data_IF_982812611155
#
_entry.id   IF_982812611155
#
_cell.length_a   1.000
_cell.length_b   1.000
_cell.length_c   1.000
_cell.angle_alpha   90.00
_cell.angle_beta   90.00
_cell.angle_gamma   90.00
#
_symmetry.space_group_name_H-M   'P 1'
#
loop_
_entity.id
_entity.type
_entity.pdbx_description
1 polymer ?
#
# COMPACT_ATOMS: atom_id res chain seq x y z
N UNK A 1 -15.93 12.82 15.95
CA UNK A 1 -16.08 11.24 15.64
C UNK A 1 -14.91 10.52 16.13
N UNK A 2 -14.29 9.34 16.91
CA UNK A 2 -13.47 8.66 17.29
C UNK A 2 -12.89 8.21 15.85
N UNK A 3 -11.92 8.81 15.08
CA UNK A 3 -11.54 7.60 13.82
C UNK A 3 -10.45 6.43 14.86
N UNK A 4 -10.70 5.54 14.13
CA UNK A 4 -10.38 4.33 14.07
C UNK A 4 -8.54 4.06 14.29
N UNK A 5 -7.55 5.68 13.81
CA UNK A 5 -6.80 6.03 13.99
C UNK A 5 -5.72 6.14 15.00
N UNK A 6 -7.15 6.60 16.14
CA UNK A 6 -6.54 6.76 17.45
C UNK A 6 -6.76 5.00 18.60
N UNK A 7 -7.23 4.08 17.79
CA UNK A 7 -7.34 3.17 18.28
C UNK A 7 -6.61 1.61 18.30
N UNK A 8 -5.67 2.21 16.94
CA UNK A 8 -4.09 1.45 16.87
C UNK A 8 -3.34 1.13 17.59
N UNK A 9 -2.04 0.55 17.44
CA UNK A 9 -1.06 -0.17 18.49
C UNK A 9 0.15 0.86 17.65
N UNK A 10 1.15 1.26 18.74
CA UNK A 10 1.54 2.39 17.87
C UNK A 10 2.88 1.50 18.71
N UNK A 11 3.68 1.41 17.28
CA UNK A 11 3.51 2.07 16.19
C UNK A 11 2.79 0.73 15.22
N UNK A 12 2.11 1.30 14.62
CA UNK A 12 1.05 0.47 13.33
C UNK A 12 1.89 0.47 12.65
N UNK A 13 1.32 -0.84 11.55
CA UNK A 13 2.02 -1.24 10.08
C UNK A 13 1.17 -1.05 9.04
N UNK A 14 0.97 -0.57 7.89
CA UNK A 14 0.48 -0.44 7.02
C UNK A 14 0.95 -0.96 5.50
N UNK A 15 0.16 -1.45 4.93
CA UNK A 15 0.61 -1.99 3.52
C UNK A 15 0.49 -1.20 2.40
N UNK A 16 1.65 -0.50 1.65
CA UNK A 16 2.14 0.60 0.92
C UNK A 16 0.57 0.55 -0.20
N UNK A 17 -0.46 1.66 -0.83
CA UNK A 17 -0.99 1.60 -1.65
C UNK A 17 0.15 1.45 -3.22
N UNK A 18 -0.27 0.17 -3.96
CA UNK A 18 0.42 0.16 -5.04
C UNK A 18 -0.65 -0.12 -6.04
N UNK A 19 -0.17 0.64 -7.32
CA UNK A 19 -0.89 0.25 -8.46
C UNK A 19 -0.83 -1.28 -9.24
N UNK A 20 -1.84 -2.08 -9.56
CA UNK A 20 -2.39 -2.66 -10.02
C UNK A 20 -1.35 -4.18 -9.33
N UNK A 21 -1.19 -3.88 -8.01
CA UNK A 21 -1.33 -4.74 -6.73
C UNK A 21 -1.47 -4.86 -5.45
N UNK A 22 -2.04 -4.48 -4.98
CA UNK A 22 -2.91 -3.62 -3.85
C UNK A 22 -4.23 -3.75 -3.61
N UNK A 23 -5.32 -4.59 -5.21
CA UNK A 23 -6.35 -4.69 -5.02
C UNK A 23 -6.63 -5.64 -3.74
N UNK A 24 -8.19 -5.95 -4.01
CA UNK A 24 -8.76 -6.92 -2.91
C UNK A 24 -7.80 -8.53 -3.01
N UNK A 25 -7.11 -9.59 -3.65
CA UNK A 25 -7.07 -10.38 -4.41
C UNK A 25 -5.83 -10.49 -3.46
N UNK A 26 -4.94 -9.30 -3.99
CA UNK A 26 -3.38 -9.22 -3.12
C UNK A 26 -3.47 -8.84 -1.39
N UNK A 27 -4.33 -7.99 -1.10
CA UNK A 27 -5.03 -7.44 0.12
C UNK A 27 -4.94 -8.84 1.06
N UNK A 28 -6.28 -9.89 0.40
CA UNK A 28 -6.53 -11.09 1.28
C UNK A 28 -5.13 -11.84 1.91
N UNK A 29 -3.95 -11.83 0.73
CA UNK A 29 -3.09 -12.86 0.56
C UNK A 29 -2.29 -12.56 1.32
N UNK A 30 -1.63 -10.55 1.67
CA UNK A 30 -0.95 -10.13 2.46
C UNK A 30 -1.41 -10.22 3.98
N UNK A 31 -2.96 -10.24 4.41
CA UNK A 31 -4.17 -11.00 5.14
C UNK A 31 -3.50 -12.29 5.65
N UNK A 32 -3.84 -13.23 4.88
CA UNK A 32 -3.60 -14.79 5.16
C UNK A 32 -1.77 -14.92 5.64
N UNK A 33 -0.41 -14.06 4.93
CA UNK A 33 0.88 -14.40 5.41
C UNK A 33 0.57 -13.57 6.51
N UNK A 34 0.37 -12.78 7.03
CA UNK A 34 0.20 -11.31 8.45
C UNK A 34 -0.21 -10.39 7.78
N UNK A 35 -1.52 -9.82 8.85
CA UNK A 35 -1.56 -8.68 8.17
C UNK A 35 -0.99 -7.18 8.46
N UNK A 36 -1.18 -6.58 7.96
CA UNK A 36 -1.02 -5.13 8.67
C UNK A 36 -2.00 -4.52 9.80
N UNK A 37 -1.59 -3.52 10.01
CA UNK A 37 -2.66 -2.80 10.93
C UNK A 37 -3.64 -2.56 10.30
N UNK A 38 -3.26 -1.69 9.35
CA UNK A 38 -4.12 -0.91 7.92
C UNK A 38 -3.89 -1.14 6.72
N UNK A 39 -5.01 -1.33 6.30
CA UNK A 39 -4.95 -1.77 4.47
C UNK A 39 -5.61 -0.29 3.39
N UNK A 40 -5.20 -0.31 2.90
CA UNK A 40 -5.03 0.77 1.83
C UNK A 40 -5.40 0.46 0.11
N UNK A 41 -6.29 0.77 -0.39
CA UNK A 41 -6.88 0.53 -1.42
C UNK A 41 -5.96 0.40 -2.88
N UNK A 42 -6.03 0.12 -4.06
CA UNK A 42 -5.04 1.09 -5.06
C UNK A 42 -6.04 2.08 -5.11
N UNK A 43 -5.02 3.58 -5.95
CA UNK A 43 -5.58 4.48 -6.13
C UNK A 43 -6.14 4.56 -7.35
N UNK A 44 -7.55 5.39 -6.57
CA UNK A 44 -8.12 5.63 -7.87
C UNK A 44 -8.44 7.44 -8.07
N UNK A 45 -8.88 7.04 -9.19
CA UNK A 45 -8.79 8.96 -9.77
C UNK A 45 -10.27 9.49 -9.51
N UNK A 46 -10.27 10.47 -8.75
CA UNK A 46 -11.48 10.78 -8.51
C UNK A 46 -12.36 11.71 -9.57
N UNK A 47 -11.80 12.86 -10.89
CA UNK A 47 -12.33 12.73 -11.91
C UNK A 47 -12.74 11.49 -12.96
N UNK A 48 -11.42 10.89 -13.40
CA UNK A 48 -12.45 9.82 -13.98
C UNK A 48 -13.79 9.32 -13.25
N UNK A 49 -13.70 8.60 -12.26
CA UNK A 49 -15.05 8.24 -11.89
C UNK A 49 -15.84 9.15 -11.87
N UNK A 50 -16.26 10.35 -11.59
CA UNK A 50 -16.85 11.47 -12.21
C UNK A 50 -17.55 11.48 -13.42
N UNK A 51 -16.79 11.38 -14.43
CA UNK A 51 -17.12 11.50 -15.46
C UNK A 51 -17.26 9.81 -16.67
N UNK A 52 -16.73 8.45 -15.91
CA UNK A 52 -17.36 7.79 -16.08
C UNK A 52 -17.56 6.86 -15.28
N UNK A 53 -18.17 6.66 -14.15
CA UNK A 53 -18.21 6.07 -13.20
C UNK A 53 -17.24 4.58 -12.93
N UNK A 54 -17.59 3.61 -12.05
CA UNK A 54 -16.92 2.54 -11.47
C UNK A 54 -16.11 2.07 -12.39
N UNK A 55 -16.31 2.16 -13.98
CA UNK A 55 -15.42 1.78 -14.90
C UNK A 55 -14.09 2.25 -15.12
N UNK A 56 -13.85 3.62 -15.03
CA UNK A 56 -13.23 4.39 -14.90
C UNK A 56 -11.99 3.87 -13.84
N UNK A 57 -12.42 3.19 -12.83
CA UNK A 57 -11.78 3.13 -11.69
C UNK A 57 -10.94 1.45 -11.70
N UNK A 58 -11.83 0.82 -12.20
CA UNK A 58 -11.58 -0.68 -13.01
C UNK A 58 -11.13 -1.85 -11.61
N UNK A 59 -12.36 -1.37 -10.71
CA UNK A 59 -12.65 -2.38 -9.58
C UNK A 59 -11.49 -2.03 -8.33
N UNK A 60 -10.40 -0.83 -8.21
CA UNK A 60 -10.17 -0.42 -7.36
C UNK A 60 -10.34 -0.57 -5.92
N UNK A 61 -11.69 -0.37 -6.16
CA UNK A 61 -12.82 0.27 -4.90
C UNK A 61 -13.43 -1.55 -4.13
N UNK A 62 -12.78 -1.92 -5.03
CA UNK A 62 -14.05 -3.66 -4.48
C UNK A 62 -12.75 -4.12 -3.46
N UNK A 63 -13.86 -4.13 -2.53
CA UNK A 63 -13.35 -4.69 -0.47
C UNK A 63 -14.42 -5.81 -0.31
N UNK A 64 -13.75 -6.68 0.75
CA UNK A 64 -15.21 -7.55 1.48
C UNK A 64 -16.11 -6.99 2.92
N UNK A 65 -16.38 -7.47 3.39
CA UNK A 65 -16.79 -6.61 4.62
C UNK A 65 -16.25 -6.88 5.68
N UNK A 66 -15.19 -7.74 5.58
CA UNK A 66 -13.73 -8.31 6.46
C UNK A 66 -12.68 -7.78 6.61
N UNK A 67 -12.52 -6.50 5.74
CA UNK A 67 -11.30 -6.04 5.76
C UNK A 67 -11.42 -4.69 6.57
N UNK A 68 -11.18 -4.63 7.51
CA UNK A 68 -10.69 -3.62 8.41
C UNK A 68 -9.69 -3.29 9.26
N UNK A 69 -9.44 -2.23 9.40
CA UNK A 69 -9.35 -1.46 8.45
C UNK A 69 -9.34 -0.88 7.24
N UNK A 70 -9.96 -0.69 6.25
CA UNK A 70 -9.79 -0.39 4.89
C UNK A 70 -9.57 1.05 4.36
N UNK A 71 -8.78 1.85 3.90
CA UNK A 71 -8.64 3.22 3.84
C UNK A 71 -9.15 3.32 2.06
N UNK A 72 -9.87 4.18 1.53
CA UNK A 72 -9.87 4.30 0.21
C UNK A 72 -9.02 5.34 -0.22
N UNK A 73 -7.87 5.14 -1.25
CA UNK A 73 -6.75 5.99 -1.45
C UNK A 73 -7.00 6.34 -2.86
N UNK A 74 -7.56 7.61 -2.98
CA UNK A 74 -7.69 8.66 -4.03
C UNK A 74 -7.42 9.68 -4.40
N UNK A 75 -7.43 9.98 -5.71
CA UNK A 75 -6.18 11.11 -6.55
C UNK A 75 -6.94 12.15 -7.30
N UNK A 76 -6.41 13.31 -7.58
CA UNK A 76 -7.02 14.34 -8.48
C UNK A 76 -6.74 16.29 -8.02
N UNK A 77 -6.76 16.72 -8.56
CA UNK A 77 -6.49 18.23 -8.84
C UNK A 77 -8.15 18.83 -8.63
N UNK A 78 -9.00 18.71 -8.85
CA UNK A 78 -10.39 19.07 -9.27
C UNK A 78 -11.12 18.61 -7.38
N UNK A 79 -11.26 20.24 -6.67
CA UNK A 79 -11.99 19.62 -5.60
C UNK A 79 -13.34 19.56 -5.51
N UNK A 80 -14.20 19.57 -6.30
CA UNK A 80 -15.22 19.28 -6.66
C UNK A 80 -15.72 17.49 -7.37
N UNK A 81 -14.54 16.98 -7.72
CA UNK A 81 -14.49 15.92 -8.48
C UNK A 81 -14.05 14.79 -7.01
N UNK A 82 -13.04 15.86 -6.14
CA UNK A 82 -12.72 15.15 -5.12
C UNK A 82 -14.01 15.18 -4.06
N UNK A 83 -14.45 16.19 -3.84
CA UNK A 83 -15.53 15.56 -2.88
C UNK A 83 -16.91 14.77 -3.32
N UNK A 84 -16.92 14.36 -4.88
CA UNK A 84 -18.10 13.99 -4.82
C UNK A 84 -17.55 12.56 -4.89
N UNK A 85 -16.25 12.46 -4.95
CA UNK A 85 -15.50 10.25 -4.69
C UNK A 85 -15.54 10.59 -3.16
N UNK A 86 -15.05 11.31 -2.77
CA UNK A 86 -14.83 11.14 -1.32
C UNK A 86 -16.30 10.90 -0.45
N UNK A 87 -17.51 11.02 -0.96
CA UNK A 87 -18.70 11.10 -0.49
C UNK A 87 -19.23 9.52 -1.21
N UNK A 88 -18.62 8.64 -1.97
CA UNK A 88 -18.96 8.00 -2.85
C UNK A 88 -18.30 6.77 -1.77
N UNK A 89 -16.81 7.30 -1.45
CA UNK A 89 -16.37 6.19 -0.69
C UNK A 89 -17.07 5.79 0.52
N UNK A 90 -17.14 7.26 1.30
CA UNK A 90 -17.94 6.72 2.49
C UNK A 90 -19.74 6.08 2.70
N UNK A 91 -20.17 6.27 1.08
CA UNK A 91 -21.04 5.57 0.61
C UNK A 91 -20.61 3.53 0.79
N UNK A 92 -19.63 3.63 0.10
CA UNK A 92 -19.40 2.05 0.37
C UNK A 92 -18.44 1.70 1.46
N UNK A 93 -18.50 2.58 2.73
CA UNK A 93 -17.65 1.85 4.20
C UNK A 93 -16.97 2.23 4.15
N UNK A 94 -16.07 2.45 3.23
CA UNK A 94 -14.56 2.81 4.11
C UNK A 94 -14.11 3.16 5.32
N UNK A 95 -13.28 2.79 6.05
CA UNK A 95 -13.15 3.23 7.55
C UNK A 95 -12.48 4.27 7.07
N UNK A 96 -11.62 5.18 6.14
CA UNK A 96 -11.08 6.70 5.76
C UNK A 96 -10.98 6.56 4.69
N UNK A 97 -10.70 7.90 4.16
CA UNK A 97 -9.71 8.39 2.64
C UNK A 97 -8.58 8.49 3.19
N UNK A 98 -7.37 8.57 1.99
CA UNK A 98 -6.18 8.81 1.87
C UNK A 98 -6.26 9.40 1.03
N UNK A 99 -5.52 10.72 0.59
CA UNK A 99 -5.04 12.02 -0.51
C UNK A 99 -3.88 11.08 -1.09
N UNK A 100 -3.13 10.43 -2.32
CA UNK A 100 -2.40 10.36 -2.96
C UNK A 100 -1.93 11.73 -3.24
N UNK A 101 -0.94 12.14 -2.94
CA UNK A 101 0.61 13.12 -3.52
C UNK A 101 1.60 13.01 -3.63
N UNK A 102 1.46 11.17 -4.12
CA UNK A 102 2.93 10.48 -3.57
C UNK A 102 3.32 10.34 -5.29
N UNK A 103 2.59 9.81 -6.21
CA UNK A 103 2.62 9.56 -7.32
C UNK A 103 3.64 10.16 -8.63
N UNK A 104 4.24 9.45 -8.55
CA UNK A 104 5.51 10.47 -10.24
C UNK A 104 4.93 9.87 -11.38
N UNK A 105 4.17 9.11 -11.76
CA UNK A 105 3.51 8.62 -13.07
C UNK A 105 3.01 10.04 -13.71
N UNK A 106 3.40 10.16 -14.98
CA UNK A 106 3.08 10.75 -16.08
C UNK A 106 1.56 11.27 -16.30
N UNK A 107 0.86 10.03 -15.53
CA UNK A 107 -0.69 10.63 -15.71
C UNK A 107 -1.07 10.67 -14.61
N UNK A 108 -0.28 10.56 -13.38
CA UNK A 108 -1.02 11.12 -12.59
C UNK A 108 -0.54 12.82 -12.25
N UNK A 109 0.75 13.08 -12.62
CA UNK A 109 1.00 14.04 -12.28
C UNK A 109 0.64 15.88 -13.38
N UNK A 110 -0.26 14.90 -13.97
CA UNK A 110 -1.04 15.71 -15.19
C UNK A 110 -2.02 16.55 -14.34
N UNK A 111 -2.41 16.15 -13.30
CA UNK A 111 -3.90 16.74 -12.72
C UNK A 111 -3.72 15.90 -11.28
N UNK A 112 -2.98 16.01 -10.39
CA UNK A 112 -2.91 15.46 -9.67
C UNK A 112 -1.50 14.44 -8.99
N UNK A 113 -1.55 13.41 -7.74
CA UNK A 113 0.22 12.70 -6.96
C UNK A 113 0.87 13.62 -6.61
N UNK A 114 1.93 13.23 -7.26
CA UNK A 114 2.79 14.34 -6.67
C UNK A 114 3.10 15.56 -7.48
N UNK A 115 2.31 16.10 -8.59
CA UNK A 115 2.65 17.04 -8.66
C UNK A 115 1.75 18.37 -7.99
N UNK A 116 0.62 17.85 -6.92
CA UNK A 116 0.07 18.74 -6.32
C UNK A 116 1.20 19.59 -5.07
N UNK A 117 2.81 18.46 -4.98
CA UNK A 117 4.03 19.15 -3.78
C UNK A 117 4.40 20.67 -4.80
N UNK A 118 4.42 20.84 -6.05
CA UNK A 118 4.06 22.29 -6.85
C UNK A 118 2.87 22.74 -6.75
N UNK A 119 1.84 22.37 -6.55
CA UNK A 119 0.49 23.27 -6.09
C UNK A 119 -0.14 23.05 -5.16
N UNK A 120 0.46 23.47 -4.15
CA UNK A 120 -0.03 23.63 -2.61
C UNK A 120 -1.25 24.03 -2.63
N UNK A 121 -2.48 25.11 -3.08
CA UNK A 121 -3.04 25.42 -2.99
C UNK A 121 -4.69 24.48 -3.08
N UNK A 122 -3.98 24.11 -4.36
CA UNK A 122 -5.09 22.49 -4.69
C UNK A 122 -4.64 21.22 -4.48
N UNK A 123 -3.50 21.07 -3.59
CA UNK A 123 -3.56 20.51 -2.54
C UNK A 123 -4.67 20.40 -0.86
N UNK A 124 -4.16 21.86 -1.01
CA UNK A 124 -5.08 22.07 0.10
C UNK A 124 -6.88 22.05 -0.17
N UNK A 125 -7.29 22.60 -1.57
CA UNK A 125 -8.55 22.63 -1.38
C UNK A 125 -8.78 21.18 -1.80
N UNK A 126 -8.30 20.32 -2.62
CA UNK A 126 -8.56 18.69 -2.56
C UNK A 126 -9.01 18.05 -1.14
N UNK A 127 -7.82 18.32 -0.39
CA UNK A 127 -7.89 17.82 1.04
C UNK A 127 -9.23 18.71 2.12
N UNK A 128 -9.87 19.78 1.88
CA UNK A 128 -10.87 20.26 2.44
C UNK A 128 -12.21 19.89 1.87
N UNK A 129 -12.07 19.40 0.63
CA UNK A 129 -12.82 18.84 -0.22
C UNK A 129 -13.45 17.69 0.30
N UNK A 130 -12.20 16.78 0.29
CA UNK A 130 -12.34 14.97 0.56
C UNK A 130 -12.94 15.48 2.30
N UNK A 131 -12.58 16.39 3.08
CA UNK A 131 -13.32 16.18 4.38
C UNK A 131 -14.19 16.06 4.60
N UNK A 132 -15.31 17.06 3.38
CA UNK A 132 -16.82 17.29 3.64
C UNK A 132 -17.64 15.82 3.74
N UNK A 133 -16.86 14.32 2.97
CA UNK A 133 -17.34 13.49 2.95
C UNK A 133 -17.30 12.80 4.59
N UNK A 134 -17.16 13.49 5.87
CA UNK A 134 -17.22 13.44 6.99
C UNK A 134 -16.60 12.01 7.39
N UNK A 135 -15.75 11.34 6.50
CA UNK A 135 -14.67 10.42 7.14
C UNK A 135 -12.99 11.14 7.68
N UNK A 136 -12.23 10.45 8.10
CA UNK A 136 -11.14 10.69 8.69
C UNK A 136 -10.51 11.25 7.10
N UNK A 137 -9.55 11.78 7.06
CA UNK A 137 -8.40 11.84 5.99
C UNK A 137 -7.48 12.10 5.99
N UNK A 138 -6.57 11.23 5.29
CA UNK A 138 -4.91 11.31 5.78
C UNK A 138 -4.22 11.06 4.24
N UNK A 139 -3.23 12.03 4.66
CA UNK A 139 -2.03 12.11 3.55
C UNK A 139 -0.88 11.51 3.20
N UNK A 140 -1.21 10.73 2.02
CA UNK A 140 0.37 10.53 1.22
C UNK A 140 1.18 10.81 0.63
N UNK A 141 2.58 11.60 0.82
CA UNK A 141 3.70 12.45 0.16
C UNK A 141 4.50 12.19 0.03
N UNK A 142 5.06 13.04 -0.61
CA UNK A 142 6.91 13.04 -0.88
C UNK A 142 7.30 14.23 0.15
N UNK A 143 8.98 14.22 0.27
CA UNK A 143 9.57 15.03 0.80
C UNK A 143 9.23 16.25 0.32
N UNK A 144 9.63 16.07 -1.49
CA UNK A 144 9.16 17.22 -1.81
C UNK A 144 9.25 16.86 -3.50
N UNK A 145 9.17 17.76 -4.85
CA UNK A 145 8.97 17.16 -6.01
C UNK A 145 10.49 17.26 -6.56
N UNK A 146 11.01 18.13 -6.46
CA UNK A 146 12.68 18.23 -7.35
C UNK A 146 13.54 18.76 -5.70
N UNK A 147 14.11 18.83 -5.00
CA UNK A 147 15.00 19.11 -4.03
C UNK A 147 14.57 18.60 -2.75
N UNK A 148 15.22 18.44 -1.60
CA UNK A 148 15.10 17.91 -0.33
C UNK A 148 14.16 18.57 0.61
N UNK A 149 15.34 19.75 0.18
CA UNK A 149 15.10 20.95 1.34
C UNK A 149 13.28 21.65 1.28
N UNK A 150 12.82 21.06 0.65
CA UNK A 150 11.15 21.73 -0.32
C UNK A 150 10.48 21.14 1.14
N UNK A 151 10.83 20.07 1.57
CA UNK A 151 10.13 19.51 2.43
C UNK A 151 9.12 20.35 3.76
N UNK A 152 9.97 21.06 4.02
CA UNK A 152 9.98 22.15 5.29
C UNK A 152 8.68 22.72 4.97
N UNK A 153 8.71 23.34 4.38
CA UNK A 153 7.53 24.19 3.39
C UNK A 153 6.03 23.32 3.32
N UNK A 154 6.45 22.66 2.45
CA UNK A 154 5.34 21.56 1.57
C UNK A 154 4.97 20.71 3.05
N UNK A 155 5.51 19.65 4.14
CA UNK A 155 4.84 19.28 5.17
C UNK A 155 4.05 20.48 5.84
N UNK A 156 4.49 21.57 6.22
CA UNK A 156 3.77 22.66 6.99
C UNK A 156 2.42 22.75 6.39
N UNK A 157 2.69 23.05 5.18
CA UNK A 157 1.38 23.05 4.48
C UNK A 157 0.31 22.37 4.44
N UNK A 158 0.88 20.75 4.69
CA UNK A 158 -0.29 19.68 4.50
C UNK A 158 -0.68 19.45 6.25
N UNK A 159 0.40 19.36 7.28
CA UNK A 159 0.10 19.49 8.86
C UNK A 159 -0.54 20.84 8.80
N UNK A 160 -1.10 22.19 8.54
CA UNK A 160 -2.21 22.83 8.75
C UNK A 160 -3.50 22.37 8.36
N UNK A 161 -4.03 21.35 7.92
CA UNK A 161 -5.41 21.22 7.46
C UNK A 161 -6.01 20.08 8.11
N UNK A 162 -5.15 19.76 9.64
CA UNK A 162 -6.14 18.94 10.44
C UNK A 162 -6.29 17.75 9.64
N UNK A 163 -5.63 17.07 9.36
CA UNK A 163 -5.51 15.46 9.07
C UNK A 163 -5.25 14.54 9.36
N UNK A 164 -5.39 13.29 9.97
CA UNK A 164 -5.46 12.33 11.43
C UNK A 164 -3.94 11.64 11.12
N UNK A 165 -3.39 11.47 9.35
CA UNK A 165 -1.71 10.68 9.38
C UNK A 165 -1.82 11.15 8.42
N UNK A 166 0.13 11.64 8.58
CA UNK A 166 0.52 12.29 7.54
C UNK A 166 1.67 10.87 6.90
N UNK A 167 1.59 10.03 5.73
CA UNK A 167 2.57 9.15 5.36
C UNK A 167 3.76 9.90 4.29
N UNK A 168 4.63 9.74 4.68
CA UNK A 168 5.76 10.26 4.04
C UNK A 168 6.46 9.17 3.38
N UNK A 169 6.64 9.47 2.59
CA UNK A 169 7.77 8.33 1.21
C UNK A 169 9.02 9.28 1.60
N UNK A 170 10.38 8.47 2.58
CA UNK A 170 11.34 10.02 2.14
C UNK A 170 12.58 9.82 1.26
N UNK A 171 11.62 10.27 0.34
CA UNK A 171 12.62 10.77 -0.72
C UNK A 171 11.55 12.03 -1.53
N UNK A 172 11.93 12.67 -2.52
CA UNK A 172 12.09 13.30 -3.39
C UNK A 172 10.69 12.73 -4.71
N UNK A 173 10.21 13.62 -5.66
CA UNK A 173 9.51 12.69 -6.65
C UNK A 173 10.78 13.10 -7.48
N UNK A 174 11.87 13.59 -7.95
CA UNK A 174 13.01 13.37 -8.60
C UNK A 174 13.77 12.16 -8.30
N UNK A 175 13.83 11.70 -7.07
CA UNK A 175 15.09 11.05 -6.61
C UNK A 175 14.07 9.36 -6.91
N UNK A 176 12.66 9.60 -7.26
CA UNK A 176 12.15 8.36 -7.37
C UNK A 176 12.16 7.20 -6.37
N UNK A 177 13.10 6.17 -6.64
CA UNK A 177 13.58 5.09 -5.43
C UNK A 177 15.41 4.90 -5.80
N UNK A 178 16.03 5.51 -6.30
CA UNK A 178 16.95 5.76 -7.06
C UNK A 178 18.03 6.21 -5.98
N UNK A 179 18.04 6.37 -5.17
CA UNK A 179 18.90 7.03 -4.05
C UNK A 179 18.32 5.87 -2.60
N UNK A 180 18.68 6.49 -1.55
CA UNK A 180 18.44 5.53 -0.10
C UNK A 180 16.96 6.93 0.56
N UNK A 181 16.39 6.43 1.50
CA UNK A 181 15.51 6.80 1.74
C UNK A 181 16.07 7.77 2.92
N UNK A 182 16.00 9.53 3.10
CA UNK A 182 16.11 10.44 3.95
C UNK A 182 16.06 9.83 5.32
N UNK A 183 16.53 9.14 6.14
CA UNK A 183 16.07 8.71 7.28
C UNK A 183 17.00 10.03 8.29
N UNK A 184 17.62 10.48 7.83
CA UNK A 184 18.10 11.47 8.73
C UNK A 184 17.46 12.89 9.13
N UNK A 185 16.39 12.33 8.38
CA UNK A 185 14.77 13.89 8.27
C UNK A 185 13.79 13.71 9.67
N UNK A 186 13.94 12.25 10.25
CA UNK A 186 12.61 11.72 10.17
C UNK A 186 12.82 12.84 11.86
N UNK A 187 13.51 12.79 12.82
CA UNK A 187 13.58 13.50 14.25
C UNK A 187 13.51 15.46 13.94
N UNK A 188 13.56 16.22 12.56
CA UNK A 188 13.10 17.33 12.32
C UNK A 188 11.99 17.22 12.23
N UNK A 189 11.53 16.42 11.22
CA UNK A 189 10.05 16.06 10.46
C UNK A 189 9.01 15.87 11.57
N UNK A 190 9.13 15.01 13.13
CA UNK A 190 8.54 14.40 14.04
C UNK A 190 8.58 16.06 14.57
N UNK A 191 9.64 16.74 14.97
CA UNK A 191 9.67 18.17 15.66
C UNK A 191 8.69 19.10 14.78
N UNK A 192 8.69 19.30 13.40
CA UNK A 192 7.74 19.81 12.60
C UNK A 192 6.43 19.61 13.22
N UNK A 193 6.04 18.21 13.19
CA UNK A 193 4.64 17.63 13.03
C UNK A 193 4.29 18.34 14.57
N UNK A 194 5.17 17.83 16.02
CA UNK A 194 4.96 18.38 17.19
C UNK A 194 4.25 19.54 17.45
N UNK A 195 5.49 20.73 16.44
CA UNK A 195 5.07 22.15 16.74
C UNK A 195 4.08 22.86 16.06
N UNK A 196 3.33 21.91 15.24
CA UNK A 196 2.23 22.57 14.12
C UNK A 196 0.98 21.65 14.37
N UNK A 197 1.11 20.32 14.45
CA UNK A 197 -0.35 19.42 14.51
C UNK A 197 -0.39 18.15 15.48
N UNK A 198 0.80 18.48 16.26
CA UNK A 198 0.58 16.90 17.13
C UNK A 198 0.11 16.19 17.63
N UNK A 199 -2.04 16.05 17.27
CA UNK A 199 -2.99 15.03 17.19
C UNK A 199 -2.78 14.51 15.76
N UNK A 200 -1.61 14.74 14.42
CA UNK A 200 -1.14 14.02 13.42
C UNK A 200 -0.51 12.92 13.49
N UNK A 201 -0.83 11.94 13.28
CA UNK A 201 -0.42 10.69 13.27
C UNK A 201 1.01 10.64 12.37
N UNK A 202 2.02 10.37 12.47
CA UNK A 202 3.16 10.37 11.58
C UNK A 202 3.38 8.92 10.88
N UNK A 203 3.30 8.37 9.95
CA UNK A 203 4.01 6.92 9.20
C UNK A 203 5.08 7.72 8.19
N UNK A 204 5.80 6.64 8.56
CA UNK A 204 7.28 7.04 7.46
C UNK A 204 7.19 5.81 6.53
N UNK A 205 7.85 6.15 5.18
CA UNK A 205 7.41 4.74 4.21
C UNK A 205 9.06 5.14 3.23
N UNK A 206 9.72 4.05 2.72
CA UNK A 206 10.50 4.04 2.06
C UNK A 206 12.24 2.85 2.40
N UNK A 207 12.04 2.17 1.94
CA UNK A 207 13.13 0.96 1.67
C UNK A 207 12.88 0.43 3.24
N UNK A 208 11.91 0.13 3.64
CA UNK A 208 11.10 -0.60 4.44
C UNK A 208 11.29 -2.23 4.95
N UNK A 209 11.96 -2.96 5.24
CA UNK A 209 11.86 -4.31 4.48
C UNK A 209 10.90 -5.15 4.88
N UNK A 210 10.58 -4.83 6.48
CA UNK A 210 9.85 -5.93 7.55
C UNK A 210 9.35 -5.17 8.65
N UNK A 211 8.95 -5.69 9.38
CA UNK A 211 7.92 -5.69 11.04
C UNK A 211 9.54 -5.00 11.40
N UNK A 212 10.64 -5.72 11.95
CA UNK A 212 11.40 -5.72 12.77
C UNK A 212 12.45 -4.77 12.02
N UNK A 213 12.58 -4.34 10.79
CA UNK A 213 13.27 -3.14 10.25
C UNK A 213 12.48 -1.90 10.49
N UNK A 214 10.74 -1.98 10.98
CA UNK A 214 10.31 -1.21 11.01
C UNK A 214 10.42 -0.69 12.62
N UNK A 215 10.21 -1.97 13.40
CA UNK A 215 10.32 -1.37 14.84
C UNK A 215 11.96 -0.89 15.12
N UNK A 216 12.91 -0.59 14.86
CA UNK A 216 14.39 -0.61 14.98
C UNK A 216 14.05 0.75 14.66
N UNK A 217 13.39 1.08 13.60
CA UNK A 217 13.44 2.53 13.28
C UNK A 217 12.87 3.46 13.60
N UNK A 218 11.45 3.39 14.55
CA UNK A 218 10.87 3.40 15.17
C UNK A 218 11.72 4.08 16.57
N UNK A 219 12.00 2.54 17.56
CA UNK A 219 12.54 2.65 18.43
C UNK A 219 13.88 3.90 18.29
N UNK A 220 14.35 3.97 16.77
CA UNK A 220 15.87 4.78 17.03
C UNK A 220 15.38 6.37 16.33
N UNK A 221 14.03 6.60 16.22
CA UNK A 221 12.98 8.01 15.63
C UNK A 221 12.18 8.17 16.83
N UNK A 222 11.79 8.27 17.81
CA UNK A 222 10.91 9.02 18.98
C UNK A 222 9.76 9.18 18.57
N UNK A 223 8.34 9.27 18.34
CA UNK A 223 7.52 10.42 17.83
C UNK A 223 6.81 9.81 16.52
N UNK A 224 7.27 8.86 15.60
CA UNK A 224 6.64 7.72 14.61
C UNK A 224 6.16 7.42 15.05
N UNK A 225 4.85 7.15 14.39
CA UNK A 225 3.38 6.52 14.57
C UNK A 225 3.06 5.56 14.01
N UNK A 226 3.22 5.38 13.18
CA UNK A 226 3.34 4.37 11.60
C UNK A 226 4.71 4.46 11.13
N UNK A 227 4.41 2.75 10.69
CA UNK A 227 5.19 2.11 9.51
C UNK A 227 4.55 1.64 8.20
N UNK A 228 5.05 2.11 6.72
CA UNK A 228 4.45 1.89 6.04
C UNK A 228 5.70 1.04 4.91
N UNK A 229 4.93 -0.15 4.58
CA UNK A 229 6.17 -1.33 3.60
C UNK A 229 5.25 -1.22 2.57
N UNK A 230 5.94 -0.83 1.89
CA UNK A 230 5.50 -1.69 0.33
C UNK A 230 6.48 -2.60 -0.17
N UNK A 231 7.37 -2.24 -1.20
CA UNK A 231 8.14 -3.21 -1.86
C UNK A 231 9.04 -4.15 -1.06
N UNK A 232 8.79 -4.54 -0.25
CA UNK A 232 9.03 -5.32 1.24
C UNK A 232 8.65 -6.45 1.38
N UNK A 233 7.01 -6.77 0.89
CA UNK A 233 5.87 -7.32 0.64
C UNK A 233 6.46 -8.37 -0.87
N UNK A 234 7.48 -7.82 -1.58
CA UNK A 234 7.44 -8.32 -2.76
C UNK A 234 9.07 -9.62 -2.49
N UNK A 235 9.96 -9.29 -1.72
CA UNK A 235 11.01 -9.48 -1.15
C UNK A 235 10.12 -10.50 0.19
N UNK A 236 9.54 -10.59 1.36
CA UNK A 236 8.97 -11.73 2.08
C UNK A 236 7.51 -11.10 1.97
N UNK A 237 6.51 -12.33 1.69
CA UNK A 237 4.72 -11.50 1.91
C UNK A 237 4.63 -11.88 3.57
N UNK A 238 5.56 -12.10 4.07
CA UNK A 238 5.48 -12.42 5.55
C UNK A 238 5.78 -11.27 6.40
N UNK A 239 6.23 -10.35 5.49
CA UNK A 239 6.94 -9.14 6.36
C UNK A 239 6.01 -8.27 7.22
N UNK A 240 4.86 -8.43 7.46
CA UNK A 240 4.60 -8.37 8.67
C UNK A 240 3.82 -8.89 9.84
N UNK A 241 4.23 -10.17 9.53
CA UNK A 241 3.86 -11.25 10.51
C UNK A 241 5.25 -10.49 11.91
N UNK A 242 4.70 -10.94 13.14
CA UNK A 242 5.93 -10.72 14.11
C UNK A 242 7.34 -11.76 13.84
N UNK A 243 8.45 -11.90 14.22
CA UNK A 243 9.20 -12.64 14.39
C UNK A 243 9.12 -14.10 14.48
N UNK A 244 8.90 -15.17 13.79
CA UNK A 244 8.88 -16.46 13.87
C UNK A 244 9.23 -17.23 15.30
N UNK A 245 9.95 -16.54 16.14
CA UNK A 245 10.37 -16.51 17.98
C UNK A 245 9.48 -16.53 19.00
N UNK A 246 7.84 -16.17 18.75
CA UNK A 246 7.41 -15.42 19.66
C UNK A 246 5.86 -16.09 19.31
N UNK A 247 5.70 -17.15 18.05
CA UNK A 247 4.12 -17.25 18.75
C UNK A 247 4.05 -18.76 17.52
N UNK A 248 3.76 -19.90 17.69
CA UNK A 248 3.84 -21.18 17.25
C UNK A 248 4.06 -21.69 15.74
N UNK A 249 4.89 -22.49 15.98
CA UNK A 249 5.32 -23.68 15.10
C UNK A 249 4.52 -23.78 13.76
N UNK A 250 4.53 -22.93 12.63
CA UNK A 250 3.89 -23.23 11.72
C UNK A 250 4.17 -24.09 10.90
N UNK A 251 3.43 -25.32 11.16
CA UNK A 251 3.82 -26.50 10.24
C UNK A 251 3.94 -26.22 8.74
N UNK A 252 5.02 -26.78 8.52
CA UNK A 252 6.08 -26.68 7.44
C UNK A 252 7.18 -25.24 6.92
N UNK A 253 8.31 -25.91 6.44
CA UNK A 253 9.43 -24.86 5.79
C UNK A 253 8.85 -23.88 4.85
N UNK A 254 9.36 -22.86 4.82
CA UNK A 254 8.97 -21.76 4.33
C UNK A 254 8.91 -21.77 3.05
N UNK A 255 9.48 -22.59 2.04
CA UNK A 255 9.18 -23.00 1.11
C UNK A 255 7.56 -23.22 0.69
N UNK A 256 7.39 -24.40 1.81
CA UNK A 256 6.02 -24.57 1.88
C UNK A 256 5.21 -23.59 1.88
N UNK A 257 4.90 -23.01 3.20
CA UNK A 257 4.54 -21.69 3.30
C UNK A 257 4.08 -20.95 1.93
N UNK A 258 4.97 -20.50 1.33
CA UNK A 258 5.17 -20.08 -0.07
C UNK A 258 4.49 -20.21 -1.01
N UNK A 259 4.40 -21.63 -1.26
CA UNK A 259 3.38 -22.87 -1.92
C UNK A 259 2.20 -22.64 -1.54
N UNK A 260 2.10 -22.58 0.09
CA UNK A 260 0.45 -22.68 -0.10
C UNK A 260 -0.26 -21.32 -0.21
N UNK A 261 0.52 -20.66 0.32
CA UNK A 261 0.23 -19.03 -0.22
C UNK A 261 -0.17 -18.38 -1.83
N UNK A 262 0.43 -19.58 -2.61
CA UNK A 262 0.82 -18.80 -3.90
C UNK A 262 -0.56 -19.83 -4.57
N UNK A 263 -0.94 -21.01 -4.02
CA UNK A 263 -2.60 -21.57 -4.13
C UNK A 263 -3.48 -20.93 -4.01
N UNK A 264 -3.79 -20.01 -2.48
CA UNK A 264 -4.04 -19.11 -2.10
C UNK A 264 -4.91 -18.06 -3.24
N UNK A 265 -3.62 -17.52 -3.53
CA UNK A 265 -3.25 -16.31 -4.44
C UNK A 265 -4.02 -16.65 -5.69
N UNK A 266 -4.20 -17.90 -6.39
CA UNK A 266 -4.29 -18.32 -8.38
C UNK A 266 -5.79 -18.74 -7.30
N UNK A 267 -6.41 -19.24 -6.30
CA UNK A 267 -7.82 -19.18 -5.73
C UNK A 267 -8.38 -18.19 -5.79
N UNK A 268 -8.01 -17.36 -5.12
CA UNK A 268 -8.53 -15.47 -5.02
C UNK A 268 -8.43 -15.33 -6.20
N UNK A 269 -7.59 -15.01 -7.15
CA UNK A 269 -7.31 -14.36 -8.63
C UNK A 269 -8.84 -15.24 -9.26
N UNK A 270 -9.23 -16.65 -9.34
CA UNK A 270 -10.35 -17.09 -10.05
C UNK A 270 -11.29 -16.12 -9.50
N UNK A 271 -11.63 -16.42 -8.38
CA UNK A 271 -12.76 -15.89 -7.40
C UNK A 271 -13.30 -14.30 -8.02
N UNK A 272 -12.19 -13.66 -8.00
CA UNK A 272 -12.29 -12.22 -8.31
C UNK A 272 -12.06 -12.04 -9.53
N UNK A 273 -11.55 -12.43 -10.65
CA UNK A 273 -11.17 -12.20 -11.96
C UNK A 273 -12.47 -11.57 -12.68
N UNK A 274 -13.74 -12.02 -12.93
CA UNK A 274 -14.91 -11.67 -13.31
C UNK A 274 -14.96 -10.28 -13.00
N UNK A 275 -15.24 -9.81 -11.38
CA UNK A 275 -15.45 -8.69 -11.28
C UNK A 275 -14.31 -7.64 -12.07
N UNK A 276 -13.05 -8.60 -11.38
CA UNK A 276 -11.72 -7.30 -11.72
C UNK A 276 -11.25 -6.79 -12.78
N UNK A 277 -11.99 -7.93 -13.88
CA UNK A 277 -11.30 -7.80 -15.35
C UNK A 277 -9.96 -8.13 -15.83
N UNK A 278 -9.31 -8.71 -14.76
CA UNK A 278 -7.89 -8.54 -14.95
C UNK A 278 -7.21 -9.74 -15.80
N UNK A 279 -6.77 -9.69 -16.85
CA UNK A 279 -6.10 -10.59 -17.26
C UNK A 279 -5.04 -11.35 -16.59
N UNK A 280 -4.83 -12.62 -16.59
CA UNK A 280 -4.25 -13.89 -16.02
C UNK A 280 -2.48 -13.40 -15.92
N UNK A 281 -2.07 -12.93 -17.42
CA UNK A 281 -0.63 -11.93 -17.48
C UNK A 281 -0.56 -11.49 -16.30
N UNK A 282 -1.46 -10.80 -15.81
CA UNK A 282 -1.01 -9.76 -14.64
C UNK A 282 -0.38 -10.34 -13.44
N UNK A 283 -1.09 -11.85 -13.18
CA UNK A 283 -0.78 -12.87 -11.48
C UNK A 283 0.56 -13.17 -11.91
N UNK A 284 1.49 -13.57 -13.16
CA UNK A 284 2.65 -13.78 -13.62
C UNK A 284 3.60 -12.96 -12.85
N UNK A 285 3.77 -11.89 -12.52
CA UNK A 285 4.70 -11.28 -11.34
C UNK A 285 4.71 -11.50 -10.24
N UNK A 286 3.72 -11.68 -9.73
CA UNK A 286 3.53 -12.69 -7.89
C UNK A 286 4.18 -13.55 -8.10
N UNK A 287 4.59 -14.71 -9.06
CA UNK A 287 5.75 -15.97 -9.08
C UNK A 287 6.53 -15.40 -8.26
N UNK A 288 7.34 -14.74 -8.54
CA UNK A 288 8.55 -14.21 -7.62
C UNK A 288 8.44 -14.23 -6.21
N UNK A 289 7.60 -13.82 -5.79
CA UNK A 289 7.37 -13.58 -4.72
C UNK A 289 7.33 -15.38 -3.49
N UNK A 290 6.62 -15.66 -4.09
CA UNK A 290 6.46 -17.26 -3.39
C UNK A 290 7.78 -18.26 -4.03
N UNK A 291 8.00 -18.75 -5.46
CA UNK A 291 8.86 -19.42 -5.90
C UNK A 291 10.56 -18.86 -6.10
N UNK A 292 10.79 -19.02 -4.99
CA UNK A 292 12.29 -18.37 -4.18
C UNK A 292 12.86 -19.34 -3.22
N UNK A 293 14.74 -19.31 -3.24
CA UNK A 293 15.26 -19.64 -2.22
C UNK A 293 15.59 -20.96 -2.11
N UNK A 294 15.17 -21.72 -3.12
CA UNK A 294 15.04 -23.18 -2.92
C UNK A 294 15.74 -23.64 -4.76
N UNK A 295 16.42 -24.92 -4.61
CA UNK A 295 16.78 -26.00 -5.65
C UNK A 295 15.72 -25.89 -6.42
N UNK A 296 16.05 -25.46 -7.83
CA UNK A 296 14.85 -25.36 -9.05
C UNK A 296 14.03 -24.40 -9.44
N UNK A 297 13.78 -23.34 -8.05
CA UNK A 297 13.53 -21.87 -8.27
C UNK A 297 12.97 -21.43 -9.35
N UNK A 298 14.16 -21.13 -10.23
CA UNK A 298 14.31 -20.52 -11.89
C UNK A 298 13.56 -21.21 -12.47
N UNK A 299 13.83 -22.16 -12.57
CA UNK A 299 13.08 -23.45 -13.78
C UNK A 299 11.54 -23.73 -13.22
N UNK A 300 11.42 -24.11 -12.27
CA UNK A 300 10.01 -23.55 -11.88
C UNK A 300 9.04 -21.85 -12.49
N UNK A 301 9.70 -21.18 -12.03
CA UNK A 301 9.28 -19.38 -12.42
C UNK A 301 9.04 -19.24 -14.09
N UNK A 302 10.55 -20.01 -14.44
CA UNK A 302 10.35 -19.75 -16.14
C UNK A 302 8.96 -20.64 -17.05
N UNK A 303 8.86 -22.16 -15.99
CA UNK A 303 7.53 -22.85 -16.67
C UNK A 303 6.24 -21.66 -16.39
N UNK A 304 6.18 -21.70 -15.24
CA UNK A 304 4.51 -20.61 -14.68
C UNK A 304 4.69 -19.39 -15.55
N UNK A 305 5.84 -18.45 -15.79
CA UNK A 305 5.83 -17.68 -16.91
C UNK A 305 5.11 -17.96 -18.38
N UNK A 306 5.28 -19.14 -18.95
CA UNK A 306 4.98 -19.80 -19.65
C UNK A 306 3.25 -20.05 -20.18
N UNK A 307 3.11 -20.41 -18.90
CA UNK A 307 1.12 -20.70 -18.78
C UNK A 307 0.20 -19.65 -18.99
N UNK A 308 -1.01 -20.19 -19.53
CA UNK A 308 -1.96 -18.93 -19.79
C UNK A 308 -2.80 -19.08 -18.72
N UNK A 309 -3.20 -20.22 -18.17
CA UNK A 309 -4.19 -20.01 -17.17
C UNK A 309 -3.65 -20.02 -15.78
N UNK A 310 -4.60 -20.63 -14.75
CA UNK A 310 -4.50 -20.53 -13.14
C UNK A 310 -4.41 -21.96 -12.83
N UNK A 311 -5.03 -23.07 -14.03
CA UNK A 311 -5.12 -24.40 -14.09
C UNK A 311 -3.78 -24.81 -14.21
N UNK A 312 -3.26 -24.53 -15.67
CA UNK A 312 -2.20 -25.11 -16.09
C UNK A 312 -0.76 -24.37 -14.47
N UNK A 313 -1.11 -23.57 -14.39
CA UNK A 313 0.08 -22.68 -12.99
C UNK A 313 -0.19 -23.87 -12.15
N UNK A 314 -1.69 -24.62 -11.64
CA UNK A 314 -1.90 -25.83 -10.76
C UNK A 314 -1.21 -26.86 -11.08
N UNK A 315 -1.40 -27.24 -12.00
CA UNK A 315 -0.85 -28.44 -12.49
C UNK A 315 0.67 -28.67 -12.43
N UNK A 316 1.94 -27.72 -13.03
CA UNK A 316 3.20 -27.41 -12.69
C UNK A 316 3.37 -27.65 -11.49
N UNK A 317 2.79 -26.44 -10.63
CA UNK A 317 3.19 -26.57 -9.15
C UNK A 317 2.86 -28.00 -8.32
N UNK A 318 2.06 -28.93 -8.60
CA UNK A 318 1.28 -30.05 -8.50
C UNK A 318 2.81 -30.88 -8.38
N UNK A 319 3.03 -31.07 -10.00
CA UNK A 319 4.01 -31.95 -10.53
C UNK A 319 5.50 -31.39 -9.90
N UNK A 320 5.78 -30.12 -9.81
CA UNK A 320 6.87 -30.44 -8.93
C UNK A 320 7.24 -30.78 -7.43
N UNK A 321 5.54 -29.87 -6.65
CA UNK A 321 5.26 -30.45 -5.67
C UNK A 321 6.42 -32.56 -5.27
N UNK A 322 5.19 -32.98 -5.82
CA UNK A 322 5.67 -34.69 -6.20
C UNK A 322 6.86 -34.79 -6.61
N UNK A 323 7.27 -34.49 -7.40
CA UNK A 323 9.27 -34.71 -8.03
C UNK A 323 9.68 -34.15 -6.57
N UNK A 324 9.16 -33.27 -5.86
CA UNK A 324 10.47 -32.88 -4.61
C UNK A 324 10.03 -33.51 -3.65
N UNK A 325 9.05 -34.24 -3.17
CA UNK A 325 8.33 -35.28 -2.27
C UNK A 325 8.99 -37.02 -2.63
N UNK A 326 8.89 -37.26 -3.80
CA UNK A 326 10.02 -38.18 -3.81
C UNK A 326 11.69 -38.26 -4.06
N UNK A 327 12.11 -36.76 -3.89
CA UNK A 327 13.81 -36.96 -3.98
C UNK A 327 14.04 -36.97 -2.33
N UNK A 328 12.88 -36.59 -1.34
CA UNK A 328 13.70 -36.47 0.51
C UNK A 328 13.24 -38.31 0.62
#
# INVERSE_FOLDING_TARGET
MTSFWNDLPQPFFVLAPMEAVTDVVFRHVVERAGAPDVFFTEFANATGWVHAGDRAIAGRLIKTDDEHPLVAQIWGGEPGDMEQFAQHCTRLGFAGIDINMVCPAKSAIKSGGAALIRNPDVAVAAIAAAKTAGLPVSVKTRLGYSTVDEWRVWLTTLLQQDIVNLTIHLRTKKEMSKVAAHYELIDDIVALRDAIAPQTLLTINGDIRDRAHGMALVAAHPGVNGVMIGRGVFADPFCFAPHADDTVQSAGSLVQRNFALLRYHLDLFDHWQPQLGRPYETLKRFYKIYIRDFDGAKELRDQLMHTTSTDEARQIIHQWHEAMSASE
#
